data_IF_343871690711
#
_entry.id   IF_343871690711
#
_cell.length_a   1.000
_cell.length_b   1.000
_cell.length_c   1.000
_cell.angle_alpha   90.00
_cell.angle_beta   90.00
_cell.angle_gamma   90.00
#
_symmetry.space_group_name_H-M   'P 1'
#
loop_
_entity.id
_entity.type
_entity.pdbx_description
1 polymer ?
#
# COMPACT_ATOMS: atom_id res chain seq x y z
N UNK A 1 -20.75 -5.05 10.87
CA UNK A 1 -19.48 -4.42 10.93
C UNK A 1 -18.74 -5.27 10.89
N UNK A 2 -17.93 -5.74 10.06
CA UNK A 2 -16.64 -6.64 10.43
C UNK A 2 -15.53 -6.33 11.50
N UNK A 3 -15.58 -7.20 12.16
CA UNK A 3 -15.37 -7.05 13.18
C UNK A 3 -13.74 -7.12 12.91
N UNK A 4 -12.50 -5.80 12.89
CA UNK A 4 -11.48 -6.02 12.67
C UNK A 4 -10.81 -6.57 14.11
N UNK A 5 -10.84 -8.05 13.84
CA UNK A 5 -9.99 -8.54 14.94
C UNK A 5 -8.64 -8.01 14.58
N UNK A 6 -8.12 -7.34 16.34
CA UNK A 6 -6.64 -6.90 16.26
C UNK A 6 -5.69 -8.27 16.15
N UNK A 7 -4.64 -7.53 15.20
CA UNK A 7 -3.31 -8.00 14.72
C UNK A 7 -3.20 -9.26 16.31
N UNK A 8 -3.35 -8.50 17.26
CA UNK A 8 -2.56 -10.01 18.39
C UNK A 8 -3.51 -10.99 18.10
N UNK A 9 -4.72 -11.26 17.64
CA UNK A 9 -5.64 -12.41 17.90
C UNK A 9 -5.19 -13.25 16.54
N UNK A 10 -4.38 -12.77 15.64
CA UNK A 10 -4.41 -13.16 14.32
C UNK A 10 -3.08 -14.29 14.85
N UNK A 11 -3.31 -15.82 13.92
CA UNK A 11 -1.84 -16.35 14.06
C UNK A 11 -0.80 -16.49 13.49
N UNK A 12 0.22 -16.52 13.69
CA UNK A 12 1.86 -15.87 12.59
C UNK A 12 1.09 -16.36 11.45
N UNK A 13 0.51 -17.53 10.70
CA UNK A 13 -0.18 -17.97 9.27
C UNK A 13 -1.04 -17.00 8.45
N UNK A 14 -1.71 -16.33 9.12
CA UNK A 14 -2.97 -15.46 8.84
C UNK A 14 -2.17 -13.83 8.65
N UNK A 15 -1.26 -13.79 10.21
CA UNK A 15 -0.23 -12.81 9.76
C UNK A 15 0.54 -12.42 8.11
N UNK A 16 1.48 -13.69 7.74
CA UNK A 16 1.93 -13.45 6.48
C UNK A 16 0.92 -13.48 5.35
N UNK A 17 -0.22 -14.64 5.71
CA UNK A 17 -1.36 -14.34 4.59
C UNK A 17 -2.02 -12.74 4.07
N UNK A 18 -2.01 -12.20 5.61
CA UNK A 18 -2.26 -10.94 5.36
C UNK A 18 -1.41 -9.87 4.85
N UNK A 19 -0.47 -10.50 5.16
CA UNK A 19 0.74 -9.47 5.11
C UNK A 19 1.51 -10.11 3.10
N UNK A 20 1.22 -10.77 2.49
CA UNK A 20 1.36 -11.33 1.26
C UNK A 20 0.08 -10.84 0.46
N UNK A 21 -1.12 -10.83 0.97
CA UNK A 21 -2.09 -9.97 0.33
C UNK A 21 -1.90 -8.66 0.30
N UNK A 22 -1.67 -7.61 1.21
CA UNK A 22 -1.21 -6.58 1.65
C UNK A 22 0.04 -5.96 0.43
N UNK A 23 0.77 -7.09 0.15
CA UNK A 23 1.67 -6.93 -0.72
C UNK A 23 1.40 -6.65 -2.25
N UNK A 24 0.54 -8.09 -2.40
CA UNK A 24 0.05 -8.18 -3.59
C UNK A 24 -1.19 -6.95 -4.03
N UNK A 25 -1.51 -6.30 -3.14
CA UNK A 25 -2.29 -5.06 -3.68
C UNK A 25 -1.72 -4.15 -4.08
N UNK A 26 -0.73 -3.49 -2.96
CA UNK A 26 0.41 -2.91 -3.08
C UNK A 26 1.37 -2.68 -4.66
N UNK A 27 1.48 -4.05 -4.82
CA UNK A 27 1.92 -4.42 -6.20
C UNK A 27 1.44 -4.06 -7.07
N UNK A 28 -0.11 -4.60 -7.30
CA UNK A 28 -1.07 -4.38 -8.09
C UNK A 28 -1.82 -2.51 -8.21
N UNK A 29 -1.55 -2.06 -7.30
CA UNK A 29 -1.82 -0.50 -7.34
C UNK A 29 -0.45 0.57 -7.65
N UNK A 30 0.65 -0.41 -7.76
CA UNK A 30 1.77 0.57 -8.52
C UNK A 30 1.82 0.38 -9.48
N UNK A 31 1.51 -0.72 -10.54
CA UNK A 31 1.55 -0.93 -11.59
C UNK A 31 0.27 -0.17 -12.55
N UNK A 32 -0.84 -0.08 -12.12
CA UNK A 32 -1.64 1.04 -12.46
C UNK A 32 -1.91 2.60 -11.94
N UNK A 33 -0.72 2.39 -10.99
CA UNK A 33 -0.47 3.66 -10.99
C UNK A 33 0.97 4.29 -12.03
N UNK A 34 1.60 3.22 -12.42
CA UNK A 34 2.73 3.63 -13.16
C UNK A 34 1.89 4.20 -14.76
N UNK A 35 1.00 3.17 -14.82
CA UNK A 35 -0.10 3.65 -15.77
C UNK A 35 -0.86 5.22 -15.75
N UNK A 36 -1.31 4.96 -15.05
CA UNK A 36 -1.73 6.33 -15.02
C UNK A 36 -0.73 7.73 -14.93
N UNK A 37 0.12 7.75 -14.32
CA UNK A 37 1.41 8.18 -14.59
C UNK A 37 1.94 8.73 -15.83
N UNK A 38 2.03 7.94 -17.16
CA UNK A 38 2.39 7.82 -18.44
C UNK A 38 1.19 8.06 -19.24
N UNK A 39 -0.13 7.85 -19.06
CA UNK A 39 -1.19 8.27 -19.27
C UNK A 39 -1.30 10.50 -19.09
N UNK A 40 -0.92 10.81 -17.89
CA UNK A 40 -1.17 11.71 -17.39
C UNK A 40 0.03 12.62 -18.13
N UNK A 41 0.98 12.21 -18.42
CA UNK A 41 2.33 12.91 -18.57
C UNK A 41 2.07 13.33 -20.39
N UNK A 42 1.66 12.08 -21.33
CA UNK A 42 1.04 12.10 -22.31
C UNK A 42 0.19 12.81 -22.71
N UNK A 43 -1.08 12.97 -22.06
CA UNK A 43 -2.23 14.10 -21.75
C UNK A 43 -1.74 15.44 -21.63
N UNK A 44 -0.46 15.98 -20.72
CA UNK A 44 -0.34 17.20 -20.32
C UNK A 44 0.85 18.02 -21.42
N UNK A 45 1.39 16.78 -22.03
CA UNK A 45 2.23 17.22 -23.18
C UNK A 45 1.33 17.39 -24.48
N UNK A 46 0.38 16.83 -24.86
CA UNK A 46 -0.87 16.99 -25.81
C UNK A 46 -1.48 18.00 -25.58
N UNK A 47 -2.45 18.58 -24.05
CA UNK A 47 -3.21 19.51 -24.28
C UNK A 47 -2.63 21.37 -23.76
N UNK A 48 -1.12 21.18 -23.46
CA UNK A 48 -0.39 21.77 -22.99
C UNK A 48 -1.17 22.42 -21.95
N UNK A 49 -1.85 21.42 -21.38
CA UNK A 49 -2.18 21.58 -19.19
C UNK A 49 -1.30 21.40 -18.50
N UNK A 50 -0.67 22.17 -18.07
CA UNK A 50 0.65 21.83 -17.19
C UNK A 50 -0.01 21.41 -15.41
N UNK A 51 -1.69 21.63 -15.44
CA UNK A 51 -2.20 21.72 -14.24
C UNK A 51 -2.13 19.77 -14.02
N UNK A 52 -2.08 19.33 -14.80
CA UNK A 52 -2.15 17.55 -14.51
C UNK A 52 -0.93 17.24 -13.89
N UNK A 53 0.36 18.00 -13.67
CA UNK A 53 1.70 17.55 -12.98
C UNK A 53 1.25 17.38 -11.56
N UNK A 54 0.34 18.55 -10.75
CA UNK A 54 0.02 17.90 -9.57
C UNK A 54 -0.66 16.80 -9.08
N UNK A 55 -1.41 16.01 -10.11
CA UNK A 55 -1.90 14.94 -9.84
C UNK A 55 -0.88 13.96 -9.07
N UNK A 56 0.06 13.21 -9.94
CA UNK A 56 1.21 12.34 -8.77
C UNK A 56 1.16 12.84 -7.31
N UNK A 57 1.18 14.45 -7.01
CA UNK A 57 1.68 14.69 -5.54
C UNK A 57 0.42 14.09 -4.54
N UNK A 58 -0.77 14.10 -5.11
CA UNK A 58 -1.98 13.87 -4.49
C UNK A 58 -2.16 12.33 -4.35
N UNK A 59 -1.80 11.32 -5.35
CA UNK A 59 -1.48 9.48 -5.22
C UNK A 59 -0.54 9.42 -3.97
N UNK A 60 0.20 10.23 -4.11
CA UNK A 60 1.21 9.72 -2.97
C UNK A 60 0.81 9.55 -1.86
N UNK A 61 -0.28 10.45 -1.24
CA UNK A 61 -1.06 10.06 -0.14
C UNK A 61 -1.59 9.83 0.12
N UNK A 62 -2.56 8.62 -1.22
CA UNK A 62 -2.76 7.41 -0.40
C UNK A 62 -1.63 6.06 -0.51
N UNK A 63 -0.98 6.10 -0.45
CA UNK A 63 0.59 5.32 -0.06
C UNK A 63 0.57 5.01 1.39
N UNK A 64 0.30 6.46 2.02
CA UNK A 64 0.43 6.39 3.22
C UNK A 64 -0.01 5.08 4.44
N UNK A 65 -1.48 4.79 3.90
CA UNK A 65 -2.04 4.10 4.98
C UNK A 65 -1.56 2.33 4.22
N UNK A 66 -1.57 2.41 3.16
CA UNK A 66 -0.97 1.11 2.76
C UNK A 66 0.07 0.92 3.40
N UNK A 67 1.13 1.37 3.63
CA UNK A 67 2.26 1.30 4.48
C UNK A 67 2.26 1.60 5.74
N UNK A 68 1.45 1.92 6.51
CA UNK A 68 1.79 2.28 7.82
C UNK A 68 0.78 0.19 8.25
N UNK A 69 -0.32 0.46 7.65
CA UNK A 69 -0.72 -1.46 7.53
C UNK A 69 0.45 -2.18 7.72
N UNK A 70 0.86 -2.11 6.62
CA UNK A 70 2.49 -3.26 6.06
C UNK A 70 3.24 -3.59 7.53
N UNK A 71 3.83 -1.93 8.12
CA UNK A 71 4.70 -1.90 9.06
C UNK A 71 4.02 -2.47 10.08
N UNK A 72 2.76 -2.06 10.76
CA UNK A 72 2.13 -2.55 12.05
C UNK A 72 2.03 -4.27 11.93
N UNK A 73 1.83 -4.87 10.18
CA UNK A 73 1.62 -5.95 10.55
C UNK A 73 3.39 -6.75 10.24
N UNK A 74 4.02 -6.00 10.24
CA UNK A 74 5.66 -6.41 10.03
C UNK A 74 6.33 -6.31 11.81
N UNK A 75 6.15 -5.08 12.05
CA UNK A 75 5.92 -5.07 13.78
C UNK A 75 5.75 -6.01 14.23
N UNK A 76 4.57 -6.57 14.25
CA UNK A 76 3.85 -7.47 14.92
C UNK A 76 4.60 -9.13 14.88
N UNK A 77 4.79 -9.11 13.54
CA UNK A 77 5.48 -10.50 13.30
C UNK A 77 6.77 -10.41 13.95
N UNK A 78 7.75 -9.86 13.63
CA UNK A 78 8.87 -9.37 14.49
C UNK A 78 8.97 -9.54 16.05
N UNK A 79 7.94 -8.58 16.81
CA UNK A 79 7.63 -8.95 18.19
C UNK A 79 7.45 -10.02 18.67
N UNK A 80 6.68 -11.10 17.73
CA UNK A 80 6.55 -12.21 18.21
C UNK A 80 7.71 -13.43 17.68
N UNK A 81 8.26 -13.14 16.49
CA UNK A 81 9.30 -13.84 16.71
C UNK A 81 10.47 -13.47 17.48
N UNK A 82 10.36 -12.26 17.96
CA UNK A 82 12.14 -12.09 19.23
C UNK A 82 11.14 -12.40 20.52
N UNK A 83 10.18 -12.49 20.68
CA UNK A 83 9.82 -13.06 22.12
C UNK A 83 9.27 -14.85 22.39
N UNK A 84 10.18 -15.55 21.23
CA UNK A 84 9.98 -16.75 21.20
C UNK A 84 11.80 -17.21 21.57
N UNK A 85 12.84 -16.02 21.22
CA UNK A 85 14.36 -16.21 21.87
C UNK A 85 14.16 -15.83 23.29
#
# INVERSE_FOLDING_TARGET
MPANKALSDLTIDELNKKKKKSTAVMLSFGIVMCVAIVLLVYLGFKTKKYALSGIPASLFCLFIPIYVNYAQINQEIKSRQSKKE
#
